data_IF_950704199950
#
_entry.id   IF_950704199950
#
_cell.length_a   1.000
_cell.length_b   1.000
_cell.length_c   1.000
_cell.angle_alpha   90.00
_cell.angle_beta   90.00
_cell.angle_gamma   90.00
#
_symmetry.space_group_name_H-M   'P 1'
#
loop_
_entity.id
_entity.type
_entity.pdbx_description
1 polymer ?
#
# COMPACT_ATOMS: atom_id res chain seq x y z
N UNK A 1 9.43 12.34 2.66
CA UNK A 1 9.83 11.02 2.51
C UNK A 1 9.12 10.37 1.37
N UNK A 2 7.77 9.71 2.09
CA UNK A 2 6.73 8.84 1.31
C UNK A 2 6.47 10.55 -0.09
N UNK A 3 5.62 11.53 0.52
CA UNK A 3 5.26 12.51 -0.77
C UNK A 3 6.39 12.63 -1.79
N UNK A 4 7.70 13.06 -1.52
CA UNK A 4 8.80 13.02 -2.30
C UNK A 4 9.07 12.15 -3.11
N UNK A 5 8.88 10.88 -2.46
CA UNK A 5 9.07 9.28 -3.33
C UNK A 5 7.78 9.75 -4.62
N UNK A 6 6.42 9.65 -4.21
CA UNK A 6 5.08 9.64 -4.76
C UNK A 6 5.68 11.00 -6.20
N UNK A 7 6.11 12.28 -6.06
CA UNK A 7 6.06 13.30 -6.79
C UNK A 7 7.13 12.90 -7.32
N UNK A 8 8.25 12.13 -7.45
CA UNK A 8 9.28 11.90 -8.46
C UNK A 8 9.09 10.69 -9.04
N UNK A 9 8.22 9.78 -8.43
CA UNK A 9 7.74 8.35 -9.31
C UNK A 9 6.77 8.70 -10.58
N UNK A 10 5.84 9.95 -10.28
CA UNK A 10 5.44 10.25 -10.81
C UNK A 10 6.17 11.23 -12.52
N UNK A 11 7.06 11.62 -11.85
CA UNK A 11 7.81 12.48 -12.97
C UNK A 11 8.60 11.63 -14.05
N UNK A 12 8.89 10.65 -13.33
CA UNK A 12 9.90 9.72 -14.13
C UNK A 12 9.38 8.70 -14.90
N UNK A 13 7.97 8.66 -14.63
CA UNK A 13 6.69 7.68 -15.22
C UNK A 13 6.58 8.89 -16.80
N UNK A 14 6.33 10.16 -16.47
CA UNK A 14 6.16 11.43 -17.12
C UNK A 14 7.27 11.57 -18.01
N UNK A 15 8.27 11.44 -17.92
CA UNK A 15 9.50 11.54 -19.49
C UNK A 15 9.21 11.17 -20.72
N UNK A 16 9.41 11.51 -21.76
CA UNK A 16 8.82 11.94 -22.99
C UNK A 16 8.01 10.81 -23.55
N UNK A 17 7.61 10.59 -23.64
CA UNK A 17 6.50 9.27 -24.05
C UNK A 17 5.23 9.76 -25.19
N UNK A 18 5.26 8.91 -25.99
CA UNK A 18 3.75 9.09 -26.09
C UNK A 18 2.72 8.75 -24.88
N UNK A 19 1.54 9.36 -25.42
CA UNK A 19 0.17 9.08 -24.48
C UNK A 19 0.17 7.29 -24.48
N UNK A 20 0.28 6.96 -25.78
CA UNK A 20 -0.10 5.95 -25.84
C UNK A 20 0.85 4.39 -25.18
N UNK A 21 1.98 4.94 -25.44
CA UNK A 21 2.84 4.40 -24.73
C UNK A 21 3.19 3.88 -23.16
N UNK A 22 2.85 5.48 -22.61
CA UNK A 22 2.03 5.55 -21.19
C UNK A 22 1.48 4.76 -20.49
N UNK A 23 0.14 4.46 -21.50
CA UNK A 23 -0.92 3.67 -21.05
C UNK A 23 -0.42 2.31 -20.86
N UNK A 24 0.52 1.78 -22.11
CA UNK A 24 0.80 0.49 -22.25
C UNK A 24 1.64 0.00 -21.26
N UNK A 25 2.86 0.65 -20.41
CA UNK A 25 3.50 0.37 -19.83
C UNK A 25 2.16 0.38 -17.88
N UNK A 26 1.72 1.29 -18.10
CA UNK A 26 0.68 1.14 -17.10
C UNK A 26 -0.17 -0.22 -16.70
N UNK A 27 -0.62 -0.53 -18.05
CA UNK A 27 -1.05 -1.24 -18.59
C UNK A 27 -0.60 -2.96 -18.14
N UNK A 28 0.13 -3.16 -18.87
CA UNK A 28 1.47 -4.41 -18.38
C UNK A 28 1.57 -4.73 -17.15
N UNK A 29 2.10 -3.15 -16.29
CA UNK A 29 2.44 -2.94 -14.84
C UNK A 29 0.82 -3.68 -14.03
N UNK A 30 0.08 -3.68 -14.40
CA UNK A 30 -1.15 -3.76 -13.56
C UNK A 30 -1.94 -5.15 -13.95
N UNK A 31 -1.53 -5.46 -15.23
CA UNK A 31 -1.64 -7.15 -15.86
C UNK A 31 -0.69 -7.92 -14.93
N UNK A 32 0.75 -7.48 -15.02
CA UNK A 32 1.44 -7.92 -14.17
C UNK A 32 1.65 -8.03 -12.93
N UNK A 33 0.71 -7.30 -12.05
CA UNK A 33 0.52 -7.10 -10.92
C UNK A 33 -0.75 -8.37 -10.44
N UNK A 34 -1.30 -8.31 -11.26
CA UNK A 34 -2.97 -9.01 -11.35
C UNK A 34 -1.90 -10.77 -11.50
N UNK A 35 -1.04 -10.89 -12.14
CA UNK A 35 -0.82 -12.31 -12.28
C UNK A 35 -0.10 -12.49 -11.45
N UNK A 36 1.04 -11.55 -10.48
CA UNK A 36 1.54 -11.45 -9.15
C UNK A 36 0.79 -12.17 -8.45
N UNK A 37 -0.84 -11.48 -8.24
CA UNK A 37 -1.75 -11.38 -7.06
C UNK A 37 -2.52 -13.56 -6.85
N UNK A 38 -2.21 -13.73 -8.25
CA UNK A 38 -2.75 -14.92 -8.80
C UNK A 38 -1.42 -16.41 -8.14
N UNK A 39 -0.17 -15.77 -8.53
CA UNK A 39 0.84 -16.79 -8.21
C UNK A 39 1.66 -16.42 -6.82
N UNK A 40 1.49 -15.55 -6.69
CA UNK A 40 2.35 -15.30 -5.31
C UNK A 40 1.47 -14.02 -4.81
N UNK A 41 0.90 -14.11 -4.25
CA UNK A 41 -0.47 -13.42 -2.91
C UNK A 41 0.93 -12.90 -1.96
N UNK A 42 1.49 -14.07 -1.39
CA UNK A 42 2.42 -13.77 -0.65
C UNK A 42 3.30 -12.12 -0.35
N UNK A 43 3.56 -11.75 -1.91
CA UNK A 43 4.56 -11.20 -2.28
C UNK A 43 4.10 -10.02 -1.89
N UNK A 44 2.67 -9.74 -1.43
CA UNK A 44 2.35 -8.58 -1.59
C UNK A 44 0.72 -8.43 -0.02
N UNK A 45 0.54 -9.02 -0.11
CA UNK A 45 -0.46 -9.23 0.96
C UNK A 45 -0.19 -9.77 2.26
N UNK A 46 -0.53 -9.15 3.58
CA UNK A 46 0.12 -9.10 5.01
C UNK A 46 -0.27 -11.20 5.16
N UNK A 47 0.54 -11.69 6.68
CA UNK A 47 0.30 -13.24 6.50
C UNK A 47 -1.10 -13.49 6.25
N UNK A 48 -2.08 -12.73 6.73
CA UNK A 48 -3.58 -13.56 6.75
C UNK A 48 -3.42 -12.83 4.65
N UNK A 49 -4.51 -13.93 4.06
CA UNK A 49 -4.80 -13.69 2.09
C UNK A 49 -6.09 -12.60 2.19
N UNK A 50 -6.74 -12.18 3.07
CA UNK A 50 -7.88 -11.57 2.82
C UNK A 50 -7.79 -10.56 4.04
N UNK A 51 -7.55 -9.34 3.79
CA UNK A 51 -7.36 -7.77 4.70
C UNK A 51 -8.97 -7.88 4.70
N UNK A 52 -9.96 -7.86 3.95
CA UNK A 52 -11.18 -7.54 4.08
C UNK A 52 -11.89 -8.51 5.13
N UNK A 53 -11.23 -9.92 4.96
CA UNK A 53 -11.56 -11.00 5.94
C UNK A 53 -11.63 -10.61 7.53
N UNK A 54 -10.08 -10.10 7.32
CA UNK A 54 -9.58 -10.07 9.04
C UNK A 54 -10.50 -8.83 9.23
N UNK A 55 -11.13 -7.72 9.04
CA UNK A 55 -11.85 -6.60 9.32
C UNK A 55 -13.12 -6.88 9.40
N UNK A 56 -13.47 -8.20 9.01
CA UNK A 56 -14.86 -8.75 8.97
C UNK A 56 -15.10 -9.64 10.07
N UNK A 57 -14.19 -10.28 10.44
CA UNK A 57 -13.48 -11.02 11.95
C UNK A 57 -13.21 -10.52 13.35
N UNK A 58 -12.96 -9.43 13.29
CA UNK A 58 -12.59 -8.26 13.76
C UNK A 58 -13.98 -7.76 14.48
N UNK A 59 -14.70 -7.51 13.10
CA UNK A 59 -16.36 -6.84 13.43
C UNK A 59 -17.38 -7.81 14.27
N UNK A 60 -17.31 -9.03 13.43
CA UNK A 60 -18.12 -10.26 14.18
C UNK A 60 -17.91 -10.59 15.27
N UNK A 61 -16.61 -11.25 15.59
CA UNK A 61 -15.96 -12.03 16.48
C UNK A 61 -14.57 -11.19 17.09
N UNK A 62 -14.63 -10.37 17.75
CA UNK A 62 -13.57 -10.02 17.95
C UNK A 62 -12.77 -10.95 19.02
N UNK A 63 -13.06 -11.55 19.66
CA UNK A 63 -12.56 -12.63 20.61
C UNK A 63 -11.53 -13.71 19.64
N UNK A 64 -12.55 -14.00 18.52
CA UNK A 64 -11.55 -15.32 17.42
C UNK A 64 -10.59 -14.57 16.71
N UNK A 65 -10.65 -12.97 16.34
CA UNK A 65 -10.04 -12.02 15.64
C UNK A 65 -8.42 -12.30 16.58
N UNK A 66 -8.63 -11.42 18.03
CA UNK A 66 -7.76 -11.35 19.08
C UNK A 66 -6.57 -12.73 18.69
N UNK A 67 -7.54 -14.44 19.19
CA UNK A 67 -6.95 -15.36 19.63
C UNK A 67 -6.02 -15.90 17.81
N UNK A 68 -6.95 -15.58 16.77
CA UNK A 68 -6.56 -16.14 15.41
C UNK A 68 -5.05 -14.92 15.12
N UNK A 69 -4.80 -13.99 15.52
CA UNK A 69 -3.62 -12.43 15.66
C UNK A 69 -2.41 -13.59 16.40
N UNK A 70 -3.35 -13.94 17.72
CA UNK A 70 -2.16 -14.23 18.37
C UNK A 70 -1.36 -15.75 18.40
N UNK A 71 -2.17 -16.61 18.51
CA UNK A 71 -2.27 -18.31 18.23
C UNK A 71 -1.41 -18.51 16.45
N UNK A 72 -2.61 -18.37 15.70
CA UNK A 72 -2.86 -18.82 14.23
C UNK A 72 -1.85 -18.16 13.10
N UNK A 73 -1.50 -16.70 13.96
CA UNK A 73 -0.17 -16.39 13.27
C UNK A 73 1.03 -17.28 12.56
N UNK A 74 1.93 -17.60 11.10
CA UNK A 74 3.28 -17.78 11.54
C UNK A 74 4.01 -16.43 11.60
N UNK A 75 4.62 -16.62 12.49
CA UNK A 75 5.76 -15.64 12.65
C UNK A 75 6.72 -15.58 12.10
N UNK A 76 7.78 -16.62 11.56
CA UNK A 76 8.37 -16.59 10.35
C UNK A 76 8.11 -15.63 9.13
N UNK A 77 6.65 -16.24 8.68
CA UNK A 77 5.90 -15.68 7.43
C UNK A 77 6.07 -13.97 7.96
N UNK A 78 5.35 -13.44 8.84
CA UNK A 78 5.56 -12.68 9.06
C UNK A 78 6.64 -11.79 8.92
N UNK A 79 7.32 -12.13 9.59
CA UNK A 79 9.38 -11.82 9.20
C UNK A 79 9.49 -11.78 8.05
N UNK A 80 9.36 -12.93 7.08
CA UNK A 80 9.92 -12.39 6.20
C UNK A 80 8.59 -11.95 5.23
N UNK A 81 7.84 -11.55 5.28
CA UNK A 81 7.05 -10.17 5.09
C UNK A 81 7.50 -8.90 5.22
N UNK A 82 8.16 -8.65 6.53
CA UNK A 82 8.41 -7.56 6.61
C UNK A 82 9.96 -7.02 6.03
N UNK A 83 11.03 -8.43 5.73
CA UNK A 83 12.37 -7.99 5.32
C UNK A 83 12.02 -7.71 3.77
N UNK A 84 10.66 -8.44 3.00
CA UNK A 84 10.08 -7.78 1.60
C UNK A 84 10.09 -6.92 1.59
N UNK A 85 9.02 -6.45 2.94
CA UNK A 85 8.51 -4.66 2.66
C UNK A 85 9.55 -4.05 3.10
N UNK A 86 10.76 -3.84 3.63
CA UNK A 86 11.91 -3.05 3.70
C UNK A 86 13.06 -3.41 2.42
N UNK A 87 13.00 -4.58 1.77
CA UNK A 87 13.71 -4.39 0.36
C UNK A 87 12.96 -3.54 -0.53
N UNK A 88 11.75 -3.95 -0.92
CA UNK A 88 10.81 -3.28 -1.47
C UNK A 88 10.71 -1.98 -1.96
N UNK A 89 10.67 -1.42 -0.18
CA UNK A 89 11.03 0.21 0.01
C UNK A 89 12.50 0.72 -0.11
N UNK A 90 13.10 -0.11 -0.05
CA UNK A 90 14.54 0.62 -0.12
C UNK A 90 15.42 0.39 -1.37
N UNK A 91 14.36 -0.44 -2.33
CA UNK A 91 14.44 -0.28 -3.86
C UNK A 91 14.11 0.77 -4.26
N UNK A 92 12.51 1.20 -4.04
CA UNK A 92 12.16 2.31 -4.82
C UNK A 92 12.51 3.72 -3.74
N UNK A 93 12.88 3.82 -2.84
CA UNK A 93 14.57 5.22 -2.41
C UNK A 93 15.72 5.13 -3.03
N UNK A 94 15.84 4.07 -3.36
CA UNK A 94 16.98 4.50 -3.71
C UNK A 94 16.94 4.99 -5.97
N UNK A 95 16.18 3.94 -6.17
CA UNK A 95 16.12 4.35 -7.93
C UNK A 95 14.96 5.86 -7.36
N UNK A 96 14.27 6.38 -6.75
CA UNK A 96 14.06 8.19 -6.61
C UNK A 96 14.70 8.90 -5.81
N UNK A 97 16.17 8.41 -5.61
CA UNK A 97 16.95 9.51 -5.05
C UNK A 97 18.23 9.05 -6.18
N UNK A 98 18.09 7.82 -7.22
CA UNK A 98 18.86 8.22 -8.38
C UNK A 98 18.54 8.61 -9.51
N UNK A 99 16.92 8.75 -9.83
CA UNK A 99 16.24 9.71 -10.83
C UNK A 99 16.48 11.13 -10.44
N UNK A 100 16.93 11.44 -9.10
CA UNK A 100 17.06 13.05 -8.98
C UNK A 100 18.15 13.84 -9.18
N UNK A 101 19.07 12.43 -8.61
CA UNK A 101 20.84 12.88 -9.27
C UNK A 101 20.67 12.73 -10.45
N UNK A 102 20.07 12.34 -11.50
CA UNK A 102 20.00 12.29 -12.95
C UNK A 102 19.36 13.87 -13.47
N UNK A 103 18.17 14.15 -12.85
CA UNK A 103 17.52 15.77 -13.53
C UNK A 103 18.69 16.73 -12.88
N UNK A 104 19.22 16.63 -11.99
CA UNK A 104 19.97 17.92 -11.95
C UNK A 104 21.55 17.53 -12.58
N UNK A 105 21.99 16.35 -13.24
CA UNK A 105 23.13 16.39 -14.23
C UNK A 105 22.88 16.81 -15.53
N UNK A 106 21.14 16.72 -15.78
CA UNK A 106 20.99 17.01 -17.46
C UNK A 106 20.94 18.49 -18.05
N UNK A 107 20.70 19.22 -16.48
CA UNK A 107 21.04 20.88 -17.03
C UNK A 107 22.54 21.44 -17.60
N UNK A 108 23.55 20.50 -17.37
CA UNK A 108 24.50 20.89 -17.33
C UNK A 108 25.53 20.24 -19.04
N UNK A 109 24.63 19.44 -19.65
CA UNK A 109 25.51 18.85 -21.17
C UNK A 109 24.45 19.40 -22.19
N UNK A 110 24.87 20.31 -22.92
CA UNK A 110 24.38 20.70 -24.02
C UNK A 110 25.51 20.42 -24.98
N UNK A 111 25.24 19.87 -26.10
CA UNK A 111 26.48 19.05 -27.06
C UNK A 111 26.62 18.14 -27.31
N UNK A 112 26.17 17.32 -28.37
CA UNK A 112 26.79 16.08 -29.18
C UNK A 112 26.39 15.65 -30.31
N UNK A 113 26.24 15.11 -31.75
CA UNK A 113 25.63 14.98 -32.78
C UNK A 113 25.03 13.76 -32.55
N UNK A 114 24.43 13.61 -33.73
CA UNK A 114 22.95 12.95 -33.46
C UNK A 114 22.64 12.14 -34.77
N UNK A 115 23.44 11.19 -35.14
CA UNK A 115 23.88 10.35 -36.48
C UNK A 115 23.91 8.53 -36.36
N UNK A 116 24.80 8.00 -35.27
CA UNK A 116 24.58 6.24 -34.60
C UNK A 116 23.96 6.61 -33.85
N UNK A 117 22.75 7.43 -33.18
CA UNK A 117 22.14 7.23 -31.90
C UNK A 117 21.01 6.26 -32.26
N UNK A 118 20.52 6.47 -33.25
CA UNK A 118 18.64 5.83 -34.07
C UNK A 118 18.90 4.10 -33.19
N UNK A 119 19.75 2.82 -33.12
CA UNK A 119 19.59 1.86 -32.82
C UNK A 119 20.09 1.74 -31.31
N UNK A 120 21.10 2.27 -30.65
CA UNK A 120 21.03 2.38 -29.57
C UNK A 120 19.92 3.09 -28.70
N UNK A 121 18.84 3.99 -29.28
CA UNK A 121 18.50 4.58 -28.92
C UNK A 121 17.05 3.86 -28.46
N UNK A 122 16.76 3.10 -29.17
CA UNK A 122 15.82 2.03 -29.32
C UNK A 122 16.12 0.54 -28.18
N UNK A 123 17.20 0.51 -28.02
CA UNK A 123 17.67 -0.30 -26.61
C UNK A 123 17.76 0.40 -25.34
N UNK A 124 18.15 1.70 -25.34
CA UNK A 124 18.05 2.44 -24.29
C UNK A 124 16.86 2.90 -23.75
N UNK A 125 15.73 3.13 -24.83
CA UNK A 125 14.42 3.45 -24.50
C UNK A 125 13.63 2.29 -23.97
N UNK A 126 13.96 0.65 -24.30
CA UNK A 126 13.17 -0.45 -24.03
C UNK A 126 13.60 -0.96 -22.68
N UNK A 127 15.25 -0.42 -22.10
CA UNK A 127 15.19 -0.53 -20.65
C UNK A 127 15.06 0.51 -19.84
N UNK A 128 14.66 1.67 -20.55
CA UNK A 128 13.65 3.07 -19.87
C UNK A 128 12.68 2.35 -19.41
N UNK A 129 11.64 1.45 -20.21
CA UNK A 129 10.45 1.54 -20.19
C UNK A 129 10.03 -0.11 -19.13
N UNK A 130 11.40 -0.94 -19.61
CA UNK A 130 11.04 -1.97 -18.20
C UNK A 130 11.49 -1.70 -16.99
N UNK A 131 11.82 -0.63 -16.65
CA UNK A 131 12.65 0.12 -15.34
C UNK A 131 11.21 0.97 -15.23
N UNK A 132 10.42 1.92 -15.28
CA UNK A 132 9.43 2.20 -15.21
C UNK A 132 8.42 1.24 -15.02
N UNK A 133 7.93 -0.01 -15.75
CA UNK A 133 7.29 -0.83 -15.37
C UNK A 133 7.65 -1.69 -14.22
N UNK A 134 8.76 -2.11 -13.61
CA UNK A 134 9.37 -2.65 -12.43
C UNK A 134 8.89 -1.70 -11.06
N UNK A 135 9.17 -0.34 -11.51
CA UNK A 135 8.80 1.02 -10.58
C UNK A 135 7.11 0.66 -10.04
N UNK A 136 6.12 0.85 -11.58
CA UNK A 136 5.13 0.82 -10.94
C UNK A 136 4.74 -0.31 -10.51
N UNK A 137 5.06 -1.61 -10.84
CA UNK A 137 4.79 -3.22 -9.86
C UNK A 137 5.36 -3.09 -8.78
N UNK A 138 6.57 -2.71 -8.47
CA UNK A 138 6.89 -2.23 -6.52
C UNK A 138 6.25 -1.14 -6.11
N UNK A 139 5.22 -0.44 -6.93
CA UNK A 139 4.72 0.93 -6.37
C UNK A 139 3.31 0.07 -5.99
N UNK A 140 2.71 -0.67 -6.70
CA UNK A 140 1.40 -1.60 -6.57
C UNK A 140 2.03 -2.24 -5.84
N UNK A 141 2.34 -3.43 -5.37
CA UNK A 141 3.04 -4.44 -4.55
C UNK A 141 2.86 -3.38 -3.14
N UNK A 142 3.81 -2.51 -2.83
CA UNK A 142 3.86 -1.94 -1.86
C UNK A 142 3.03 -1.13 -1.77
N UNK A 143 1.76 -0.19 -2.43
CA UNK A 143 0.63 -0.03 -1.89
C UNK A 143 -0.47 -0.86 -1.40
N UNK A 144 -0.47 -2.29 -1.95
CA UNK A 144 -1.72 -3.65 -1.82
C UNK A 144 -0.94 -3.86 -0.06
N UNK A 145 0.23 -3.43 0.23
CA UNK A 145 0.85 -4.29 1.06
C UNK A 145 0.55 -3.24 2.51
N UNK A 146 0.45 -2.23 2.27
CA UNK A 146 0.47 -0.93 3.21
C UNK A 146 -0.94 -0.91 3.60
N UNK A 147 -2.03 -0.92 2.54
CA UNK A 147 -3.16 -1.38 2.81
C UNK A 147 -3.63 -2.49 3.54
N UNK A 148 -3.25 -3.82 3.45
CA UNK A 148 -4.01 -4.45 4.33
C UNK A 148 -3.13 -4.97 5.25
N UNK A 149 -1.75 -4.07 5.82
CA UNK A 149 -1.25 -3.75 7.01
C UNK A 149 -2.00 -2.96 7.73
N UNK A 150 -2.76 -1.83 7.39
CA UNK A 150 -3.27 -0.63 7.90
C UNK A 150 -5.01 -1.23 7.90
N UNK A 151 -5.45 -2.21 7.10
CA UNK A 151 -6.50 -2.91 7.68
C UNK A 151 -6.78 -3.93 8.60
N UNK A 152 -5.48 -4.74 8.79
CA UNK A 152 -5.13 -5.70 9.79
C UNK A 152 -5.10 -5.19 10.91
N UNK A 153 -3.60 -3.83 10.91
CA UNK A 153 -3.75 -3.08 12.02
C UNK A 153 -5.07 -2.23 12.88
N UNK A 154 -5.96 -1.92 11.89
CA UNK A 154 -6.92 -1.32 12.62
C UNK A 154 -8.14 -2.36 13.17
N UNK A 155 -8.21 -3.64 12.73
CA UNK A 155 -8.94 -4.55 12.62
C UNK A 155 -8.48 -5.26 13.92
N UNK A 156 -7.27 -4.98 14.37
CA UNK A 156 -6.61 -5.82 15.44
C UNK A 156 -6.78 -4.61 16.68
N UNK A 157 -6.40 -3.52 16.90
CA UNK A 157 -7.12 -2.38 17.19
C UNK A 157 -8.31 -2.21 17.67
N UNK A 158 -9.05 -2.33 16.77
CA UNK A 158 -10.81 -2.30 17.16
C UNK A 158 -11.14 -2.99 17.63
N UNK A 159 -11.13 -4.86 17.61
CA UNK A 159 -11.05 -5.60 17.94
C UNK A 159 -10.78 -5.60 19.78
N UNK A 160 -9.22 -5.40 20.09
CA UNK A 160 -8.92 -5.40 21.05
C UNK A 160 -9.37 -4.21 21.96
N UNK A 161 -9.33 -3.17 21.20
CA UNK A 161 -10.06 -2.32 22.12
C UNK A 161 -11.93 -2.38 22.82
N UNK A 162 -12.45 -2.69 21.50
CA UNK A 162 -13.73 -3.14 22.20
C UNK A 162 -13.61 -4.13 23.34
N UNK A 163 -12.75 -5.11 23.20
CA UNK A 163 -12.69 -6.14 24.08
C UNK A 163 -12.34 -5.49 25.82
N UNK A 164 -11.29 -4.54 25.37
CA UNK A 164 -10.79 -3.91 26.69
C UNK A 164 -11.54 -2.61 27.34
N UNK A 165 -12.61 -2.06 26.32
CA UNK A 165 -12.72 -1.14 26.97
C UNK A 165 -14.37 -0.97 27.22
N UNK A 166 -15.29 -2.01 26.40
CA UNK A 166 -16.36 -1.99 26.18
C UNK A 166 -16.90 -3.25 26.29
N UNK A 167 -16.17 -4.51 26.63
CA UNK A 167 -16.64 -5.56 26.93
C UNK A 167 -16.59 -5.97 27.75
N UNK A 168 -17.94 -7.23 28.17
CA UNK A 168 -18.18 -7.44 29.77
C UNK A 168 -16.70 -7.99 30.42
N UNK A 169 -17.01 -8.36 31.55
CA UNK A 169 -16.05 -8.41 32.67
C UNK A 169 -15.39 -10.41 31.88
N UNK A 170 -16.05 -11.24 31.67
CA UNK A 170 -15.75 -12.33 31.34
C UNK A 170 -14.82 -11.66 29.76
N UNK A 171 -14.90 -10.98 28.76
CA UNK A 171 -13.99 -10.84 28.27
C UNK A 171 -13.20 -10.01 27.73
N UNK A 172 -13.18 -9.03 29.01
CA UNK A 172 -11.87 -8.50 29.40
C UNK A 172 -10.92 -9.20 30.16
N UNK A 173 -11.26 -10.14 30.89
CA UNK A 173 -10.35 -11.78 31.51
C UNK A 173 -10.02 -12.29 30.31
N UNK A 174 -11.26 -12.97 29.52
CA UNK A 174 -10.72 -13.37 28.13
C UNK A 174 -9.55 -12.90 27.23
N UNK A 175 -9.49 -11.92 26.93
CA UNK A 175 -8.33 -10.56 26.66
C UNK A 175 -6.87 -10.93 27.31
N UNK A 176 -7.52 -10.62 28.69
CA UNK A 176 -6.22 -10.37 29.64
C UNK A 176 -5.50 -11.52 29.57
N UNK A 177 -6.41 -12.75 29.58
CA UNK A 177 -5.66 -14.37 29.53
C UNK A 177 -4.74 -14.68 28.37
N UNK A 178 -5.63 -14.57 27.43
CA UNK A 178 -4.68 -14.72 25.75
C UNK A 178 -3.76 -13.76 25.94
N UNK A 179 -3.47 -12.82 26.29
CA UNK A 179 -2.23 -11.57 26.23
C UNK A 179 -1.55 -12.77 27.09
N UNK A 180 -1.85 -12.58 28.45
CA UNK A 180 -1.10 -13.48 29.14
C UNK A 180 -0.29 -14.72 29.19
N UNK A 181 -0.71 -15.37 28.57
CA UNK A 181 -0.86 -16.57 27.69
C UNK A 181 0.36 -16.58 26.71
N UNK A 182 0.42 -15.53 25.83
CA UNK A 182 1.17 -15.33 25.22
C UNK A 182 2.29 -14.19 24.54
N UNK A 183 2.77 -13.66 25.72
CA UNK A 183 3.23 -12.30 25.88
C UNK A 183 4.22 -11.77 24.75
N UNK A 184 5.09 -12.61 24.48
CA UNK A 184 6.03 -12.21 23.81
C UNK A 184 5.47 -12.05 21.63
N UNK A 185 4.67 -12.90 21.71
CA UNK A 185 3.85 -12.89 20.87
C UNK A 185 2.84 -11.25 20.88
N UNK A 186 2.04 -10.94 21.92
CA UNK A 186 1.35 -9.69 22.12
C UNK A 186 1.98 -8.60 21.94
N UNK A 187 3.76 -8.73 22.74
CA UNK A 187 4.36 -7.73 22.03
C UNK A 187 4.84 -7.48 21.19
N UNK A 188 4.94 -8.64 20.11
CA UNK A 188 5.38 -7.77 18.54
C UNK A 188 4.21 -7.22 18.04
N UNK A 189 2.76 -8.37 18.27
CA UNK A 189 1.67 -7.59 17.87
C UNK A 189 2.00 -5.81 17.93
N UNK A 190 2.07 -5.70 19.35
CA UNK A 190 2.19 -4.21 20.00
C UNK A 190 3.10 -3.67 18.92
N UNK A 191 4.43 -4.41 19.17
CA UNK A 191 5.47 -3.38 17.96
C UNK A 191 4.88 -3.14 16.60
N UNK A 192 4.56 -3.99 16.10
CA UNK A 192 4.03 -3.85 14.55
C UNK A 192 2.91 -2.84 14.79
N UNK A 193 1.85 -2.85 15.57
CA UNK A 193 0.62 -1.90 15.27
C UNK A 193 1.56 -0.16 15.95
N UNK A 194 2.86 0.04 16.88
CA UNK A 194 3.77 0.89 16.71
C UNK A 194 4.27 1.41 15.36
N UNK A 195 4.50 0.07 14.81
CA UNK A 195 5.55 1.06 13.29
C UNK A 195 4.40 1.16 12.46
N UNK A 196 3.41 0.70 12.17
CA UNK A 196 2.15 0.78 11.50
C UNK A 196 2.00 2.34 11.79
N UNK A 197 1.99 2.76 13.28
CA UNK A 197 1.26 3.97 13.59
C UNK A 197 1.97 5.52 13.34
N UNK A 198 3.45 4.94 13.29
CA UNK A 198 4.65 5.48 13.41
C UNK A 198 4.74 5.94 11.64
N UNK A 199 4.71 4.80 10.42
CA UNK A 199 5.12 4.61 9.85
C UNK A 199 4.14 5.23 8.40
N UNK A 200 2.19 5.07 8.71
CA UNK A 200 1.68 5.20 8.08
C UNK A 200 0.52 6.09 8.92
N UNK A 201 -0.33 5.88 9.98
CA UNK A 201 -1.18 6.86 10.76
C UNK A 201 -0.92 8.35 10.81
N UNK A 202 0.22 8.05 11.46
CA UNK A 202 0.67 9.90 11.93
C UNK A 202 1.21 10.76 10.66
N UNK A 203 2.29 10.08 9.85
CA UNK A 203 2.12 10.67 8.24
C UNK A 203 0.82 11.68 8.02
N UNK A 204 -0.13 10.26 7.98
CA UNK A 204 -1.48 10.32 7.35
C UNK A 204 -2.30 11.19 8.02
N UNK A 205 -2.34 11.32 9.38
CA UNK A 205 -3.36 12.25 10.27
C UNK A 205 -2.11 13.69 9.80
N UNK A 206 -1.28 13.98 9.80
CA UNK A 206 -0.31 14.99 9.88
C UNK A 206 -0.81 15.86 8.46
N UNK A 207 -0.72 15.00 7.55
CA UNK A 207 -0.84 15.39 5.82
C UNK A 207 -2.50 15.93 6.11
N UNK A 208 -3.35 15.13 6.23
CA UNK A 208 -5.18 15.32 6.55
C UNK A 208 -5.03 16.53 7.22
N UNK A 209 -3.99 16.77 7.96
CA UNK A 209 -4.50 18.11 9.09
C UNK A 209 -3.86 19.25 8.32
N UNK A 210 -2.94 19.46 7.38
CA UNK A 210 -2.41 20.05 6.70
C UNK A 210 -3.46 20.71 5.67
N UNK A 211 -3.78 19.17 5.22
CA UNK A 211 -4.16 19.81 3.71
C UNK A 211 -5.93 20.34 4.24
N UNK A 212 -6.34 20.40 5.43
CA UNK A 212 -7.37 20.55 5.44
C UNK A 212 -7.30 22.12 5.99
N UNK A 213 -6.19 22.73 6.44
CA UNK A 213 -5.77 23.60 7.06
C UNK A 213 -5.10 24.49 5.88
N UNK A 214 -5.02 23.85 4.68
CA UNK A 214 -4.65 24.56 3.28
C UNK A 214 -6.18 24.47 2.68
N UNK A 215 -7.15 24.49 2.83
CA UNK A 215 -8.54 24.13 2.27
C UNK A 215 -8.46 23.71 0.70
N UNK A 216 -7.12 23.04 0.54
CA UNK A 216 -7.29 21.81 -1.01
C UNK A 216 -7.64 20.35 -0.46
N UNK A 217 -9.43 21.34 -0.04
CA UNK A 217 -10.51 19.98 -0.03
C UNK A 217 -10.62 18.52 -0.81
N UNK A 218 -10.23 18.91 -1.71
CA UNK A 218 -10.81 17.79 -3.05
C UNK A 218 -9.89 16.07 -2.51
N UNK A 219 -8.49 16.23 -2.26
CA UNK A 219 -7.84 15.26 -1.46
C UNK A 219 -8.40 14.85 -0.27
N UNK A 220 -8.48 15.28 0.54
CA UNK A 220 -9.43 14.73 1.96
C UNK A 220 -10.51 14.17 1.48
N UNK A 221 -11.31 14.68 0.71
CA UNK A 221 -12.58 14.01 0.34
C UNK A 221 -12.36 13.05 -0.03
N UNK A 222 -11.62 12.23 -1.04
CA UNK A 222 -11.60 11.34 -1.59
C UNK A 222 -10.88 10.32 -0.97
N UNK A 223 -9.71 10.72 -0.09
CA UNK A 223 -9.15 10.01 1.01
C UNK A 223 -10.62 8.79 2.04
N UNK A 224 -11.35 10.47 2.32
CA UNK A 224 -12.22 9.71 3.02
C UNK A 224 -13.45 9.08 2.32
N UNK A 225 -13.68 8.96 1.65
CA UNK A 225 -14.92 8.60 0.63
C UNK A 225 -14.17 7.03 0.20
N UNK A 226 -12.42 6.66 -0.13
CA UNK A 226 -11.99 5.61 0.16
C UNK A 226 -12.29 4.61 1.30
N UNK A 227 -12.40 5.30 2.43
CA UNK A 227 -12.46 4.85 3.99
C UNK A 227 -13.85 4.35 4.26
N UNK A 228 -14.56 5.47 3.71
CA UNK A 228 -16.11 5.17 3.99
C UNK A 228 -16.30 3.97 3.05
N UNK A 229 -15.88 4.40 1.78
CA UNK A 229 -16.69 2.75 0.54
C UNK A 229 -16.07 1.63 1.22
N UNK A 230 -14.66 1.47 1.77
CA UNK A 230 -14.23 0.15 2.95
C UNK A 230 -14.69 0.03 3.80
N UNK A 231 -15.31 0.30 4.53
CA UNK A 231 -16.38 0.31 5.70
C UNK A 231 -17.25 0.11 5.15
N UNK A 232 -17.98 0.41 4.37
CA UNK A 232 -19.49 0.22 3.75
C UNK A 232 -19.11 -1.36 3.27
N UNK A 233 -18.22 -1.08 2.31
CA UNK A 233 -18.15 -2.93 1.97
C UNK A 233 -18.13 -4.38 3.21
N UNK A 234 -17.23 -3.57 4.07
CA UNK A 234 -17.45 -4.71 5.29
C UNK A 234 -18.47 -4.76 5.95
N UNK A 235 -19.38 -3.68 6.14
CA UNK A 235 -20.77 -3.44 6.89
C UNK A 235 -21.78 -4.35 5.79
N UNK A 236 -22.19 -4.32 4.68
CA UNK A 236 -23.03 -4.90 3.95
C UNK A 236 -22.34 -6.11 2.85
N UNK A 237 -21.27 -6.77 3.49
CA UNK A 237 -20.41 -8.19 3.08
C UNK A 237 -21.25 -8.96 2.15
N UNK A 238 -22.04 -9.62 2.72
CA UNK A 238 -23.16 -10.61 2.58
C UNK A 238 -23.98 -10.64 1.23
N UNK A 239 -24.42 -9.17 1.13
CA UNK A 239 -24.79 -8.73 -0.28
C UNK A 239 -23.83 -8.48 -1.76
N UNK A 240 -22.79 -7.71 -0.86
CA UNK A 240 -21.65 -7.82 -2.43
C UNK A 240 -21.01 -8.82 -2.20
N UNK A 241 -21.56 -9.98 -1.98
CA UNK A 241 -19.75 -11.23 -1.85
C UNK A 241 -19.65 -11.23 -3.50
N UNK A 242 -19.83 -11.27 -4.46
CA UNK A 242 -19.54 -10.76 -5.93
C UNK A 242 -18.64 -9.74 -6.09
N UNK A 243 -18.85 -8.57 -5.56
CA UNK A 243 -18.32 -7.52 -5.79
C UNK A 243 -17.36 -7.64 -4.96
N UNK A 244 -16.77 -7.80 -3.43
CA UNK A 244 -15.62 -8.37 -2.50
C UNK A 244 -14.93 -9.32 -3.39
N UNK A 245 -15.04 -10.08 -4.15
CA UNK A 245 -14.38 -11.29 -5.29
C UNK A 245 -13.48 -10.51 -6.28
N UNK A 246 -14.45 -9.46 -6.38
CA UNK A 246 -13.72 -8.47 -7.69
C UNK A 246 -13.09 -7.62 -7.24
N UNK A 247 -13.23 -7.11 -5.76
CA UNK A 247 -12.95 -6.21 -4.87
C UNK A 247 -11.56 -5.83 -4.76
N UNK A 248 -10.83 -6.65 -4.79
CA UNK A 248 -9.11 -6.62 -5.26
C UNK A 248 -9.11 -5.82 -6.21
N UNK A 249 -9.52 -6.18 -7.65
CA UNK A 249 -9.59 -5.21 -8.47
C UNK A 249 -9.97 -3.85 -8.21
N UNK A 250 -11.18 -3.21 -7.59
CA UNK A 250 -11.65 -2.47 -7.29
C UNK A 250 -10.84 -1.42 -6.58
N UNK A 251 -9.98 -1.79 -5.26
CA UNK A 251 -9.36 -1.01 -4.89
C UNK A 251 -8.26 -1.04 -5.42
N UNK A 252 -7.86 -1.79 -6.51
CA UNK A 252 -6.16 -0.98 -7.08
C UNK A 252 -7.09 -0.26 -8.60
N UNK A 253 -8.20 -0.30 -8.93
CA UNK A 253 -9.07 1.08 -9.86
C UNK A 253 -9.05 2.31 -9.10
N UNK A 254 -9.27 2.19 -7.48
CA UNK A 254 -9.55 3.55 -7.07
C UNK A 254 -8.21 4.28 -6.57
N UNK A 255 -7.05 3.54 -6.48
CA UNK A 255 -5.61 3.74 -6.12
C UNK A 255 -5.05 4.23 -7.85
N UNK A 256 -5.67 3.80 -8.62
CA UNK A 256 -5.20 3.96 -9.98
C UNK A 256 -6.18 4.81 -10.69
N UNK A 257 -7.37 5.38 -10.03
CA UNK A 257 -7.82 6.71 -9.87
C UNK A 257 -7.50 7.66 -9.32
N UNK A 258 -7.06 7.65 -8.08
CA UNK A 258 -6.37 8.48 -7.14
C UNK A 258 -5.33 9.25 -7.42
N UNK A 259 -4.24 8.05 -8.08
CA UNK A 259 -3.04 8.19 -8.67
C UNK A 259 -2.64 8.95 -9.95
N UNK A 260 -3.79 8.73 -10.95
CA UNK A 260 -4.20 9.52 -11.92
C UNK A 260 -4.63 10.91 -11.42
N UNK A 261 -5.67 11.31 -10.55
CA UNK A 261 -5.70 12.43 -10.47
C UNK A 261 -4.46 13.12 -9.63
N UNK A 262 -3.74 12.55 -8.35
CA UNK A 262 -2.78 13.07 -7.82
C UNK A 262 -1.63 13.58 -9.56
N UNK A 263 -1.41 12.62 -10.36
CA UNK A 263 -0.72 13.39 -11.68
C UNK A 263 -1.09 14.03 -12.10
N UNK A 264 -2.63 14.53 -12.80
CA UNK A 264 -3.54 15.40 -13.60
C UNK A 264 -3.36 16.66 -12.30
N UNK A 265 -3.48 16.75 -11.16
CA UNK A 265 -3.53 17.89 -10.05
C UNK A 265 -2.23 18.77 -9.98
N UNK A 266 -1.14 17.75 -10.21
CA UNK A 266 0.36 18.42 -10.24
C UNK A 266 0.91 19.30 -11.69
N UNK A 267 -0.27 19.07 -12.44
CA UNK A 267 -0.01 20.10 -13.17
C UNK A 267 -0.13 21.67 -13.08
#
# INVERSE_FOLDING_TARGET
>A
MARDVAEHLVEHVIAPATTGRRLGIVTAAVTANHVRRMLAPWLGQFPRRHPIEAMKLARWSPHGHLEASLVDVSWPAAILWLFQQVIVSEMLSSFATAARRSSSSRSSASSMPTTIFRRRRGKALTKADAHRLLLLLASLTLAESRYAETCWAVALVASTGRLLLFGDRLERDFARRLVGDHPARAALLACLVLRWLRAVALPHVAWLVATLRSLRVMLPTVACCVGAGTVHLVRYSNRYFLVIEMSDMLVTWAWFVTLGALAVAHR
#
